data_IF_203056241733
#
_entry.id   IF_203056241733
#
_cell.length_a   1.000
_cell.length_b   1.000
_cell.length_c   1.000
_cell.angle_alpha   90.00
_cell.angle_beta   90.00
_cell.angle_gamma   90.00
#
_symmetry.space_group_name_H-M   'P 1'
#
loop_
_entity.id
_entity.type
_entity.pdbx_description
1 polymer ?
#
# COMPACT_ATOMS: atom_id res chain seq x y z
N UNK A 1 -28.61 -4.81 -36.16
CA UNK A 1 -28.54 -3.88 -35.04
C UNK A 1 -27.99 -4.89 -33.67
N UNK A 2 -28.74 -6.22 -33.73
CA UNK A 2 -28.70 -7.03 -32.44
C UNK A 2 -27.06 -7.62 -32.12
N UNK A 3 -26.35 -7.35 -33.21
CA UNK A 3 -24.79 -8.00 -32.92
C UNK A 3 -23.64 -6.61 -32.30
N UNK A 4 -24.45 -5.51 -32.49
CA UNK A 4 -23.53 -4.75 -32.35
C UNK A 4 -24.36 -4.28 -30.51
N UNK A 5 -25.13 -4.85 -30.07
CA UNK A 5 -25.66 -4.73 -28.78
C UNK A 5 -25.15 -5.73 -27.99
N UNK A 6 -25.16 -6.85 -28.28
CA UNK A 6 -23.94 -8.19 -28.18
C UNK A 6 -22.70 -7.34 -27.38
N UNK A 7 -22.18 -7.10 -28.85
CA UNK A 7 -20.88 -6.34 -28.61
C UNK A 7 -20.57 -5.83 -27.70
N UNK A 8 -21.65 -4.71 -27.26
CA UNK A 8 -21.30 -3.65 -26.65
C UNK A 8 -21.32 -4.50 -24.77
N UNK A 9 -22.24 -5.24 -24.86
CA UNK A 9 -22.60 -5.91 -23.30
C UNK A 9 -22.08 -6.84 -23.21
N UNK A 10 -21.06 -7.42 -23.72
CA UNK A 10 -19.81 -8.35 -24.02
C UNK A 10 -18.47 -7.42 -23.69
N UNK A 11 -18.15 -6.54 -24.53
CA UNK A 11 -17.22 -5.55 -23.85
C UNK A 11 -17.41 -5.00 -22.73
N UNK A 12 -18.52 -4.63 -21.80
CA UNK A 12 -19.14 -3.91 -20.68
C UNK A 12 -19.25 -5.02 -19.86
N UNK A 13 -19.39 -6.04 -20.26
CA UNK A 13 -19.05 -7.31 -19.16
C UNK A 13 -18.10 -7.83 -18.80
N UNK A 14 -16.84 -8.05 -19.65
CA UNK A 14 -15.65 -7.88 -19.69
C UNK A 14 -14.65 -6.62 -18.85
N UNK A 15 -15.19 -5.32 -18.74
CA UNK A 15 -14.63 -4.13 -18.27
C UNK A 15 -15.38 -4.54 -16.68
N UNK A 16 -16.09 -4.88 -16.51
CA UNK A 16 -16.41 -5.14 -15.13
C UNK A 16 -15.96 -6.06 -14.58
N UNK A 17 -15.76 -7.11 -15.25
CA UNK A 17 -15.16 -7.95 -14.58
C UNK A 17 -13.80 -8.02 -14.25
N UNK A 18 -12.62 -7.04 -15.12
CA UNK A 18 -11.33 -6.73 -15.31
C UNK A 18 -11.60 -5.65 -13.96
N UNK A 19 -11.88 -5.01 -14.00
CA UNK A 19 -12.53 -3.55 -12.62
C UNK A 19 -12.41 -4.19 -11.78
N UNK A 20 -13.66 -5.27 -11.77
CA UNK A 20 -13.08 -6.09 -9.71
C UNK A 20 -12.22 -6.64 -9.71
N UNK A 21 -11.04 -7.49 -10.93
CA UNK A 21 -9.78 -7.62 -10.38
C UNK A 21 -9.10 -7.16 -9.73
N UNK A 22 -9.09 -5.82 -10.26
CA UNK A 22 -8.31 -4.84 -9.42
C UNK A 22 -8.46 -4.56 -7.99
N UNK A 23 -9.80 -4.62 -7.37
CA UNK A 23 -10.45 -4.41 -5.74
C UNK A 23 -9.91 -5.64 -5.34
N UNK A 24 -9.58 -7.17 -5.90
CA UNK A 24 -9.06 -8.07 -5.12
C UNK A 24 -7.45 -7.72 -4.55
N UNK A 25 -8.01 -8.40 -3.35
CA UNK A 25 -6.82 -8.20 -2.49
C UNK A 25 -5.58 -8.80 -2.56
N UNK A 26 -5.64 -10.10 -3.08
CA UNK A 26 -4.27 -10.60 -3.86
C UNK A 26 -3.36 -9.76 -5.21
N UNK A 27 -4.57 -9.10 -5.87
CA UNK A 27 -3.99 -7.95 -6.86
C UNK A 27 -2.99 -7.10 -6.22
N UNK A 28 -3.70 -6.55 -5.31
CA UNK A 28 -3.49 -5.12 -4.57
C UNK A 28 -1.76 -5.62 -3.69
N UNK A 29 -1.69 -6.71 -3.17
CA UNK A 29 -0.74 -7.52 -2.41
C UNK A 29 0.54 -7.65 -3.51
N UNK A 30 0.07 -7.97 -4.69
CA UNK A 30 1.20 -8.43 -5.89
C UNK A 30 1.63 -6.82 -6.18
N UNK A 31 0.75 -6.08 -6.73
CA UNK A 31 1.38 -4.80 -7.42
C UNK A 31 1.78 -3.93 -6.44
N UNK A 32 1.40 -3.84 -5.44
CA UNK A 32 1.79 -3.09 -4.11
C UNK A 32 1.44 -1.78 -4.33
N UNK A 33 -0.42 -1.72 -4.29
CA UNK A 33 -1.00 -0.25 -4.10
C UNK A 33 -2.09 -1.12 -3.10
N UNK A 34 -2.49 0.27 -2.97
CA UNK A 34 -3.73 0.23 -1.89
C UNK A 34 -4.91 0.42 -2.35
N UNK A 35 -5.51 -0.16 -1.67
CA UNK A 35 -6.69 -0.56 -1.57
C UNK A 35 -7.86 0.61 -1.05
N UNK A 36 -8.94 1.13 -1.37
CA UNK A 36 -9.85 2.09 -0.79
C UNK A 36 -10.18 1.18 0.86
N UNK A 37 -10.70 2.13 1.81
CA UNK A 37 -10.73 1.56 2.95
C UNK A 37 -9.90 1.73 3.93
N UNK A 38 -10.43 1.29 5.83
CA UNK A 38 -9.40 0.37 6.39
C UNK A 38 -8.57 -0.58 5.97
N UNK A 39 -7.27 -0.32 6.20
CA UNK A 39 -6.44 -1.23 6.02
C UNK A 39 -6.37 -1.56 4.81
N UNK A 40 -6.25 -0.88 4.00
CA UNK A 40 -6.55 -1.18 2.62
C UNK A 40 -4.86 -1.08 2.41
N UNK A 41 -3.95 -1.25 2.80
CA UNK A 41 -2.25 -0.92 2.69
C UNK A 41 -1.85 -2.65 2.29
N UNK A 42 -1.04 -2.72 1.33
CA UNK A 42 -0.37 -3.72 0.60
C UNK A 42 0.23 -4.85 1.57
N UNK A 43 0.42 -5.47 1.81
CA UNK A 43 1.78 -6.96 2.02
C UNK A 43 3.37 -6.26 1.64
N UNK A 44 3.16 -5.95 0.43
CA UNK A 44 4.71 -5.46 -0.28
C UNK A 44 4.07 -4.11 -1.12
N UNK A 45 5.35 -3.20 -1.23
CA UNK A 45 5.61 -1.87 -1.57
C UNK A 45 6.68 -1.07 -2.12
N UNK A 46 6.92 -0.74 -3.14
CA UNK A 46 8.03 -0.43 -4.13
C UNK A 46 8.57 0.58 -3.80
N UNK A 47 9.63 0.77 -3.35
CA UNK A 47 10.24 1.87 -3.21
C UNK A 47 12.12 2.25 -3.67
N UNK A 48 12.59 3.34 -4.00
CA UNK A 48 13.63 3.42 -4.72
C UNK A 48 14.03 2.05 -5.50
N UNK A 49 13.44 1.24 -6.33
CA UNK A 49 14.09 0.09 -6.85
C UNK A 49 14.13 -1.09 -6.34
N UNK A 50 13.72 -1.07 -4.73
CA UNK A 50 13.28 -2.08 -3.47
C UNK A 50 12.66 -2.58 -2.96
N UNK A 51 12.17 -3.93 -2.98
CA UNK A 51 11.22 -4.03 -1.93
C UNK A 51 10.65 -3.85 -1.02
N UNK A 52 9.96 -3.54 -0.08
CA UNK A 52 9.53 -3.45 1.50
C UNK A 52 8.34 -4.43 1.75
N UNK A 53 8.30 -4.88 2.68
CA UNK A 53 7.30 -5.51 3.58
C UNK A 53 6.60 -5.27 4.58
N UNK A 54 5.09 -5.48 5.02
CA UNK A 54 5.18 -5.35 6.48
C UNK A 54 4.09 -6.75 6.51
N UNK A 55 4.22 -7.01 7.60
CA UNK A 55 3.45 -8.18 8.29
C UNK A 55 1.97 -8.18 8.56
N UNK A 56 1.69 -6.77 9.01
CA UNK A 56 0.32 -6.41 9.80
C UNK A 56 -0.17 -5.11 8.80
N UNK A 57 0.07 -5.78 7.27
CA UNK A 57 -0.94 -4.84 6.03
C UNK A 57 -0.84 -5.66 5.22
N UNK A 58 -2.30 -6.13 4.39
CA UNK A 58 -2.05 -7.28 2.98
C UNK A 58 -3.26 -6.94 2.41
N UNK A 59 -3.67 -5.77 2.50
CA UNK A 59 -4.88 -5.37 1.56
C UNK A 59 -6.38 -5.63 2.08
N UNK A 60 -6.33 -6.13 3.51
CA UNK A 60 -7.41 -6.82 3.74
C UNK A 60 -7.60 -8.24 3.46
N UNK A 61 -6.74 -9.11 3.02
CA UNK A 61 -6.88 -9.99 2.88
C UNK A 61 -6.83 -11.27 4.27
N UNK A 62 -7.72 -12.22 4.39
CA UNK A 62 -7.51 -13.18 5.27
C UNK A 62 -6.78 -13.89 5.74
N UNK A 63 -5.43 -14.27 5.25
CA UNK A 63 -4.32 -14.50 5.40
C UNK A 63 -3.45 -13.61 6.10
N UNK A 64 -3.27 -12.46 6.30
CA UNK A 64 -2.84 -11.88 7.53
C UNK A 64 -2.81 -12.37 8.95
N UNK A 65 -1.88 -12.32 9.81
CA UNK A 65 -1.58 -12.43 10.76
C UNK A 65 -1.92 -10.56 11.00
N UNK A 66 -3.22 -10.25 11.56
CA UNK A 66 -4.00 -8.81 12.21
C UNK A 66 -4.00 -9.31 13.69
N UNK A 67 -2.61 -8.69 13.73
CA UNK A 67 -1.93 -8.08 14.91
C UNK A 67 -2.44 -6.51 15.32
N UNK A 68 -2.59 -6.34 16.56
CA UNK A 68 -2.78 -5.01 17.38
C UNK A 68 -1.53 -4.72 18.07
N UNK A 69 -1.36 -3.46 18.15
CA UNK A 69 -1.83 -2.54 17.24
C UNK A 69 -1.67 -2.64 15.70
N UNK A 70 -2.35 -2.50 15.09
CA UNK A 70 -1.64 -1.99 13.14
C UNK A 70 -0.80 -1.25 12.79
N UNK A 71 -1.04 -0.33 13.80
CA UNK A 71 -0.24 0.51 13.31
C UNK A 71 0.12 1.74 14.57
N UNK A 72 1.62 2.61 14.77
CA UNK A 72 1.41 2.76 15.65
C UNK A 72 2.39 4.61 15.28
N UNK A 73 1.67 5.46 16.55
CA UNK A 73 1.56 6.72 16.01
C UNK A 73 2.93 7.42 16.49
N UNK A 74 3.19 8.90 15.58
CA UNK A 74 4.32 9.03 15.06
C UNK A 74 5.42 9.64 15.90
N UNK A 75 4.89 9.36 17.80
CA UNK A 75 5.69 9.81 19.10
C UNK A 75 6.70 8.77 18.83
N UNK A 76 6.86 7.27 18.15
CA UNK A 76 7.25 6.55 18.30
C UNK A 76 8.54 6.85 16.57
N UNK A 77 8.59 7.80 16.56
CA UNK A 77 9.24 8.02 15.36
C UNK A 77 10.37 9.52 15.09
N UNK A 78 10.16 10.16 16.67
CA UNK A 78 10.97 11.48 17.36
C UNK A 78 10.03 12.36 17.40
N UNK A 79 8.68 11.88 17.68
CA UNK A 79 7.55 12.81 17.65
C UNK A 79 6.72 13.81 16.80
N UNK A 80 7.38 14.18 16.23
CA UNK A 80 7.20 15.30 15.31
C UNK A 80 7.15 15.55 13.89
N UNK A 81 6.75 16.02 13.20
CA UNK A 81 5.99 15.58 12.02
C UNK A 81 7.90 16.27 11.20
N UNK A 82 8.93 16.53 11.50
CA UNK A 82 10.09 17.06 11.13
C UNK A 82 11.20 15.75 11.31
N UNK A 83 10.54 14.72 11.98
CA UNK A 83 11.55 13.74 12.96
C UNK A 83 11.49 12.60 11.03
N UNK A 84 10.29 12.75 10.30
CA UNK A 84 10.06 12.16 9.17
C UNK A 84 10.21 12.88 7.68
N UNK A 85 11.07 12.01 6.78
CA UNK A 85 10.92 13.13 5.66
C UNK A 85 10.05 11.96 4.67
N UNK A 86 9.19 12.46 3.57
CA UNK A 86 8.57 11.83 2.76
C UNK A 86 9.73 11.74 1.20
N UNK A 87 9.75 10.36 1.16
CA UNK A 87 10.36 9.87 -0.08
C UNK A 87 9.92 9.02 -1.02
N UNK A 88 8.44 8.80 -0.94
CA UNK A 88 7.54 7.88 -1.81
C UNK A 88 5.89 8.08 -1.33
N UNK A 89 4.99 7.34 -2.37
CA UNK A 89 4.06 7.36 -1.80
C UNK A 89 3.33 5.94 -2.58
N UNK A 90 2.16 5.30 -2.32
CA UNK A 90 1.49 4.10 -2.33
C UNK A 90 0.48 4.55 -2.66
N UNK A 91 -0.07 4.14 -4.33
CA UNK A 91 -1.00 4.98 -4.87
C UNK A 91 -2.01 3.86 -4.34
N UNK A 92 -3.31 4.63 -4.19
CA UNK A 92 -4.19 4.14 -3.72
C UNK A 92 -5.81 3.81 -5.11
N UNK A 93 -5.69 2.98 -5.31
CA UNK A 93 -6.96 2.54 -6.16
C UNK A 93 -8.12 3.28 -6.20
N UNK A 94 -8.52 4.13 -6.75
CA UNK A 94 -9.57 5.07 -6.75
C UNK A 94 -9.18 6.09 -5.31
N UNK A 95 -8.88 6.41 -5.34
CA UNK A 95 -8.43 7.50 -3.52
C UNK A 95 -7.58 8.18 -3.49
N UNK A 96 -6.61 8.99 -2.51
CA UNK A 96 -5.46 9.66 -2.32
C UNK A 96 -4.45 8.87 -1.62
N UNK A 97 -2.82 9.09 -2.47
CA UNK A 97 -2.00 8.48 -2.43
C UNK A 97 -1.53 8.00 -0.94
N UNK A 98 -0.95 6.77 -0.51
CA UNK A 98 -0.55 7.56 1.03
C UNK A 98 1.08 7.54 1.22
N UNK A 99 1.33 8.72 1.38
CA UNK A 99 3.03 9.12 1.57
C UNK A 99 3.32 7.63 2.48
N UNK A 100 4.81 7.67 1.66
CA UNK A 100 6.08 6.81 2.09
C UNK A 100 6.90 7.68 2.97
N UNK A 101 7.49 7.45 3.94
CA UNK A 101 8.51 7.79 4.59
C UNK A 101 9.82 7.46 5.06
N UNK A 102 11.20 7.75 5.55
CA UNK A 102 12.17 7.60 6.07
C UNK A 102 11.87 8.17 7.57
N UNK A 103 13.00 7.52 8.78
CA UNK A 103 13.00 8.67 9.50
C UNK A 103 14.26 9.23 9.43
N UNK A 104 14.77 10.24 10.26
CA UNK A 104 15.72 11.51 9.94
C UNK A 104 17.00 10.64 11.58
N UNK A 105 18.16 10.43 10.83
CA UNK A 105 18.25 11.27 9.78
C UNK A 105 18.30 10.52 8.67
N UNK A 106 17.77 10.34 7.38
CA UNK A 106 17.66 9.83 6.07
C UNK A 106 19.32 9.32 5.77
N UNK A 107 19.41 7.61 5.60
CA UNK A 107 20.72 6.71 5.46
C UNK A 107 20.98 7.45 4.19
N UNK A 108 22.48 7.23 4.79
CA UNK A 108 23.37 7.47 3.30
C UNK A 108 23.12 6.39 2.25
N UNK A 109 22.29 5.57 2.25
CA UNK A 109 22.19 4.48 1.11
C UNK A 109 20.35 3.28 1.87
N UNK A 110 20.34 2.29 1.05
CA UNK A 110 19.53 1.44 0.91
C UNK A 110 18.45 1.42 2.39
N UNK A 111 17.61 2.30 2.56
CA UNK A 111 16.89 2.46 4.54
C UNK A 111 16.16 0.93 4.39
N UNK A 112 16.68 0.09 5.71
CA UNK A 112 15.64 -0.66 5.99
C UNK A 112 14.79 -1.15 6.38
N UNK A 113 13.97 -0.22 6.55
CA UNK A 113 12.57 0.45 7.31
C UNK A 113 12.08 1.59 6.44
N UNK A 114 11.16 1.47 5.61
CA UNK A 114 10.25 2.41 5.66
C UNK A 114 8.89 2.70 6.13
N UNK A 115 8.32 4.05 6.52
CA UNK A 115 7.13 4.00 7.44
C UNK A 115 5.99 4.57 6.27
N UNK A 116 4.98 4.16 5.95
CA UNK A 116 3.91 4.37 5.15
C UNK A 116 2.78 4.92 6.12
N UNK A 117 2.25 6.29 5.83
CA UNK A 117 0.86 7.00 6.59
C UNK A 117 0.08 5.98 6.53
N UNK A 118 -0.99 5.60 7.27
CA UNK A 118 -2.51 5.07 7.32
C UNK A 118 -3.24 5.33 7.72
N UNK A 119 -3.36 7.06 8.81
CA UNK A 119 -4.31 7.78 8.91
C UNK A 119 -3.56 9.18 9.38
N UNK A 120 -4.15 9.94 10.19
CA UNK A 120 -4.00 10.99 10.98
C UNK A 120 -2.72 11.15 11.91
N UNK A 121 -2.50 9.97 12.26
CA UNK A 121 -1.65 9.88 13.52
C UNK A 121 -0.76 7.81 13.49
N UNK A 122 -0.83 7.67 12.23
CA UNK A 122 -1.25 6.27 12.07
C UNK A 122 -0.08 5.66 10.97
N UNK A 123 1.06 5.20 11.49
CA UNK A 123 2.24 4.75 10.51
C UNK A 123 2.13 3.75 10.74
N UNK A 124 3.03 2.46 9.42
CA UNK A 124 2.92 1.41 9.26
C UNK A 124 4.10 1.28 8.91
N UNK A 125 5.00 0.36 9.76
CA UNK A 125 6.74 0.16 9.22
C UNK A 125 6.55 -1.17 8.40
N UNK A 126 7.07 -0.79 7.05
CA UNK A 126 7.83 -1.99 6.18
C UNK A 126 9.45 -2.17 6.36
N UNK A 127 9.56 -3.51 6.34
CA UNK A 127 10.90 -3.72 6.35
C UNK A 127 11.46 -4.47 4.84
N UNK A 128 12.75 -3.89 4.53
CA UNK A 128 13.54 -4.08 3.44
C UNK A 128 13.64 -6.04 3.53
N UNK A 129 12.80 -6.38 2.09
CA UNK A 129 12.89 -7.15 1.31
C UNK A 129 14.38 -7.76 0.73
N UNK A 130 15.28 -9.11 1.02
CA UNK A 130 16.44 -9.24 0.77
C UNK A 130 17.42 -8.34 1.49
N UNK A 131 18.70 -8.41 1.69
CA UNK A 131 20.14 -7.88 1.90
C UNK A 131 20.78 -6.72 1.15
N UNK A 132 21.49 -6.20 2.42
CA UNK A 132 22.01 -4.96 1.28
C UNK A 132 22.49 -5.30 -0.09
#
# INVERSE_FOLDING_TARGET
MAYKRAALVASAVVLLAAGGLAFLPWTANHFGYALPGDRGLPYRIHHAGRDYRSYLTCAGAGWCASADPYCVPLVHFGGTATSLTPVDEVVTLFGASQAVFTAKPVPDGTPTTVLVRAGSDCYVGYALMGGP
#
